data_IF_516563144817
#
_entry.id   IF_516563144817
#
_cell.length_a   1.000
_cell.length_b   1.000
_cell.length_c   1.000
_cell.angle_alpha   90.00
_cell.angle_beta   90.00
_cell.angle_gamma   90.00
#
_symmetry.space_group_name_H-M   'P 1'
#
loop_
_entity.id
_entity.type
_entity.pdbx_description
1 polymer ?
#
# COMPACT_ATOMS: atom_id res chain seq x y z
N UNK A 1 7.37 -25.57 -14.37
CA UNK A 1 8.01 -24.34 -13.29
C UNK A 1 7.69 -22.86 -13.52
N UNK A 2 6.62 -22.19 -13.09
CA UNK A 2 6.47 -21.44 -13.47
C UNK A 2 7.50 -20.06 -12.58
N UNK A 3 8.54 -19.48 -13.09
CA UNK A 3 9.45 -18.06 -12.09
C UNK A 3 8.69 -17.67 -11.42
N UNK A 4 8.52 -17.92 -10.06
CA UNK A 4 8.04 -16.76 -9.58
C UNK A 4 8.44 -15.20 -9.52
N UNK A 5 7.14 -14.32 -9.35
CA UNK A 5 6.90 -13.02 -10.18
C UNK A 5 8.00 -12.23 -9.01
N UNK A 6 8.65 -11.26 -9.72
CA UNK A 6 9.80 -10.32 -9.31
C UNK A 6 8.79 -9.55 -8.66
N UNK A 7 9.46 -8.41 -8.07
CA UNK A 7 9.00 -7.30 -7.69
C UNK A 7 8.30 -6.42 -9.09
N UNK A 8 8.74 -6.89 -9.70
CA UNK A 8 8.23 -5.78 -11.31
C UNK A 8 6.80 -5.87 -11.47
N UNK A 9 6.36 -7.33 -11.62
CA UNK A 9 4.99 -7.72 -11.65
C UNK A 9 4.24 -6.98 -10.71
N UNK A 10 4.52 -6.49 -9.28
CA UNK A 10 4.30 -5.80 -8.34
C UNK A 10 3.88 -4.02 -8.58
N UNK A 11 5.05 -3.62 -9.07
CA UNK A 11 5.17 -2.15 -8.80
C UNK A 11 4.91 -1.56 -10.66
N UNK A 12 4.52 -2.08 -11.79
CA UNK A 12 4.20 -2.03 -12.68
C UNK A 12 3.03 -1.52 -13.07
N UNK A 13 1.74 -2.23 -12.24
CA UNK A 13 0.86 -1.84 -12.22
C UNK A 13 0.29 -0.87 -11.43
N UNK A 14 1.08 -0.49 -10.31
CA UNK A 14 1.14 0.79 -9.75
C UNK A 14 1.48 2.31 -10.38
N UNK A 15 2.42 1.60 -11.65
CA UNK A 15 2.74 3.51 -12.28
C UNK A 15 1.94 3.43 -13.56
N UNK A 16 1.03 2.60 -13.50
CA UNK A 16 0.13 2.57 -14.50
C UNK A 16 -1.16 3.16 -14.20
N UNK A 17 -1.76 3.04 -12.95
CA UNK A 17 -2.43 3.72 -11.67
C UNK A 17 -2.06 5.01 -11.94
N UNK A 18 -1.03 5.47 -11.98
CA UNK A 18 -0.82 6.71 -11.14
C UNK A 18 -1.30 7.71 -12.74
N UNK A 19 -0.61 7.25 -14.09
CA UNK A 19 -1.28 7.72 -15.61
C UNK A 19 -2.78 7.75 -15.62
N UNK A 20 -3.23 6.66 -14.94
CA UNK A 20 -4.96 6.79 -14.89
C UNK A 20 -5.87 8.07 -14.43
N UNK A 21 -5.56 7.68 -13.25
CA UNK A 21 -5.20 8.93 -12.00
C UNK A 21 -5.77 10.45 -12.58
N UNK A 22 -4.33 11.01 -13.03
CA UNK A 22 -4.08 12.00 -13.43
C UNK A 22 -4.49 12.74 -14.90
N UNK A 23 -5.06 11.27 -15.53
CA UNK A 23 -5.60 11.77 -17.08
C UNK A 23 -6.95 11.64 -16.66
N UNK A 24 -7.92 10.98 -15.86
CA UNK A 24 -9.20 11.33 -15.72
C UNK A 24 -9.80 12.17 -14.84
N UNK A 25 -8.71 12.97 -13.83
CA UNK A 25 -9.03 14.14 -12.97
C UNK A 25 -8.51 15.15 -14.06
N UNK A 26 -8.39 15.49 -14.83
CA UNK A 26 -8.28 16.49 -16.00
C UNK A 26 -9.74 16.34 -16.68
N UNK A 27 -9.95 14.91 -17.41
CA UNK A 27 -11.28 14.92 -17.94
C UNK A 27 -12.36 15.21 -17.12
N UNK A 28 -12.48 15.24 -15.47
CA UNK A 28 -13.26 15.52 -14.82
C UNK A 28 -13.20 17.32 -14.48
N UNK A 29 -12.21 17.91 -14.27
CA UNK A 29 -12.20 18.95 -14.43
C UNK A 29 -12.42 19.96 -15.71
N UNK A 30 -12.46 19.24 -16.89
CA UNK A 30 -12.95 19.64 -18.44
C UNK A 30 -14.58 20.00 -18.29
N UNK A 31 -14.81 18.67 -17.81
CA UNK A 31 -16.49 18.12 -17.71
C UNK A 31 -16.87 19.69 -16.62
N UNK A 32 -16.34 19.46 -15.55
CA UNK A 32 -17.15 20.41 -14.70
C UNK A 32 -17.12 21.66 -15.42
N UNK A 33 -16.11 22.13 -15.74
CA UNK A 33 -15.71 23.72 -16.30
C UNK A 33 -17.06 23.60 -17.67
N UNK A 34 -17.06 22.59 -18.68
CA UNK A 34 -18.09 22.44 -19.50
C UNK A 34 -19.88 22.51 -19.68
N UNK A 35 -19.53 22.42 -18.47
CA UNK A 35 -20.65 21.90 -17.55
C UNK A 35 -21.04 23.89 -16.91
N UNK A 36 -20.64 24.22 -15.46
CA UNK A 36 -20.34 25.30 -15.48
C UNK A 36 -20.26 26.64 -16.83
N UNK A 37 -19.80 26.57 -17.49
CA UNK A 37 -20.27 27.37 -19.00
C UNK A 37 -21.44 27.11 -19.54
N UNK A 38 -21.94 25.99 -19.95
CA UNK A 38 -23.18 25.83 -20.21
C UNK A 38 -24.55 26.22 -19.16
N UNK A 39 -23.95 26.38 -17.52
CA UNK A 39 -25.01 27.16 -17.16
C UNK A 39 -24.93 28.49 -17.06
N UNK A 40 -23.93 29.50 -17.45
CA UNK A 40 -23.63 30.68 -17.61
C UNK A 40 -24.08 31.27 -18.72
N UNK A 41 -24.01 30.15 -20.00
CA UNK A 41 -25.22 30.69 -20.85
C UNK A 41 -26.38 30.70 -20.78
N UNK A 42 -27.02 30.07 -19.91
CA UNK A 42 -28.69 30.69 -19.48
C UNK A 42 -28.66 30.54 -18.16
N UNK A 43 -27.89 31.52 -17.45
CA UNK A 43 -28.26 32.10 -16.47
C UNK A 43 -29.63 33.41 -16.19
N UNK A 44 -29.34 34.46 -17.08
CA UNK A 44 -30.49 34.87 -17.66
C UNK A 44 -32.21 34.04 -17.41
N UNK A 45 -31.82 32.89 -18.05
CA UNK A 45 -33.29 32.09 -17.89
C UNK A 45 -33.70 31.73 -17.12
N UNK A 46 -32.99 30.62 -16.56
CA UNK A 46 -32.90 29.92 -15.63
C UNK A 46 -33.35 30.97 -13.95
N UNK A 47 -33.40 32.47 -14.01
CA UNK A 47 -34.30 33.16 -13.07
C UNK A 47 -33.72 32.93 -11.24
N UNK A 48 -34.25 32.27 -10.60
CA UNK A 48 -34.68 32.30 -9.41
C UNK A 48 -34.09 30.53 -9.22
N UNK A 49 -34.60 29.48 -9.93
CA UNK A 49 -33.71 28.51 -10.12
C UNK A 49 -32.05 28.47 -10.31
N UNK A 50 -31.22 29.43 -10.72
CA UNK A 50 -30.36 29.64 -10.33
C UNK A 50 -29.56 29.83 -9.14
N UNK A 51 -30.24 30.48 -7.91
CA UNK A 51 -29.79 29.89 -6.63
C UNK A 51 -29.66 28.42 -6.17
N UNK A 52 -30.59 27.21 -6.32
CA UNK A 52 -30.33 25.79 -6.22
C UNK A 52 -29.18 25.62 -7.27
N UNK A 53 -29.21 25.58 -8.35
CA UNK A 53 -27.70 25.23 -8.96
C UNK A 53 -26.47 25.58 -8.77
N UNK A 54 -26.57 27.26 -8.47
CA UNK A 54 -24.91 27.53 -7.86
C UNK A 54 -24.98 26.79 -6.54
N UNK A 55 -25.66 26.29 -5.60
CA UNK A 55 -25.57 25.68 -4.44
C UNK A 55 -25.35 24.07 -5.12
N UNK A 56 -25.70 23.31 -6.15
CA UNK A 56 -25.34 22.17 -6.41
C UNK A 56 -24.05 22.00 -6.78
N UNK A 57 -23.61 23.14 -8.25
CA UNK A 57 -22.52 23.65 -8.40
C UNK A 57 -21.24 23.73 -7.05
N UNK A 58 -21.47 24.15 -5.77
CA UNK A 58 -20.90 24.07 -5.44
C UNK A 58 -20.74 23.31 -4.24
N UNK A 59 -21.04 22.68 -4.45
CA UNK A 59 -21.45 20.65 -3.84
C UNK A 59 -20.86 19.98 -4.45
N UNK A 60 -20.74 19.77 -5.79
CA UNK A 60 -19.99 19.13 -6.69
C UNK A 60 -18.75 19.48 -6.73
N UNK A 61 -18.33 21.27 -6.64
CA UNK A 61 -16.77 21.31 -7.02
C UNK A 61 -16.21 21.12 -5.44
N UNK A 62 -16.70 21.16 -4.49
CA UNK A 62 -16.44 20.60 -2.93
C UNK A 62 -16.11 19.39 -3.00
N UNK A 63 -16.39 18.24 -3.51
CA UNK A 63 -16.37 16.77 -3.96
C UNK A 63 -15.50 16.62 -4.58
N UNK A 64 -15.18 17.52 -5.54
CA UNK A 64 -14.13 17.64 -6.66
C UNK A 64 -12.61 18.13 -5.80
N UNK A 65 -12.75 19.19 -5.11
CA UNK A 65 -11.62 19.78 -4.60
C UNK A 65 -10.85 18.31 -3.00
N UNK A 66 -11.78 17.60 -2.18
CA UNK A 66 -11.75 16.62 -1.47
C UNK A 66 -11.01 15.77 -2.61
N UNK A 67 -11.48 15.58 -3.50
CA UNK A 67 -10.91 13.70 -4.75
C UNK A 67 -9.58 14.61 -4.83
N UNK A 68 -9.17 15.84 -5.49
CA UNK A 68 -8.25 16.15 -5.77
C UNK A 68 -7.04 16.26 -4.84
N UNK A 69 -7.34 17.20 -3.91
CA UNK A 69 -6.60 16.77 -2.48
C UNK A 69 -6.23 15.38 -2.21
N UNK A 70 -6.89 14.55 -2.22
CA UNK A 70 -6.84 12.59 -1.82
C UNK A 70 -5.56 12.01 -2.91
N UNK A 71 -5.66 12.26 -4.37
CA UNK A 71 -4.99 11.93 -5.31
C UNK A 71 -3.93 13.01 -5.33
N UNK A 72 -3.39 14.40 -4.41
CA UNK A 72 -2.25 14.77 -4.88
C UNK A 72 -1.51 14.38 -3.45
N UNK A 73 -2.04 13.89 -2.10
CA UNK A 73 -1.59 13.15 -0.98
C UNK A 73 -1.04 11.82 -1.40
N UNK A 74 -2.00 10.66 -2.59
CA UNK A 74 -1.75 9.64 -2.57
C UNK A 74 -0.56 9.76 -3.63
N UNK A 75 -0.29 10.62 -4.81
CA UNK A 75 0.82 10.67 -5.63
C UNK A 75 2.05 11.18 -4.57
N UNK A 76 2.18 12.04 -4.21
CA UNK A 76 3.30 12.80 -3.31
C UNK A 76 3.67 11.80 -2.35
N UNK A 77 3.04 10.55 -2.07
CA UNK A 77 3.26 9.24 -0.80
C UNK A 77 3.87 8.01 -1.36
N UNK A 78 3.43 7.58 -2.93
CA UNK A 78 3.70 6.62 -3.66
C UNK A 78 5.06 5.76 -3.53
N UNK A 79 5.68 6.80 -3.81
CA UNK A 79 7.11 6.55 -3.65
C UNK A 79 7.67 5.22 -2.60
N UNK A 80 7.52 5.04 -1.51
CA UNK A 80 7.84 4.47 -0.68
C UNK A 80 7.19 2.96 -0.49
N UNK A 81 5.75 3.09 -1.42
CA UNK A 81 5.48 1.65 -1.43
C UNK A 81 6.32 1.06 -2.06
N UNK A 82 6.88 1.30 -3.87
CA UNK A 82 7.37 0.64 -4.78
C UNK A 82 8.65 0.10 -4.23
N UNK A 83 9.31 1.19 -3.07
CA UNK A 83 10.52 0.87 -2.65
C UNK A 83 10.20 -0.34 -1.34
N UNK A 84 9.20 -0.35 -0.54
CA UNK A 84 8.24 -1.58 -0.07
C UNK A 84 8.55 -2.65 -0.36
N UNK A 85 7.90 -3.30 -1.67
CA UNK A 85 7.69 -4.08 -2.66
C UNK A 85 9.39 -4.42 -2.48
N UNK A 86 10.50 -3.70 -3.26
CA UNK A 86 11.29 -4.11 -3.85
C UNK A 86 12.47 -4.71 -2.65
N UNK A 87 11.87 -3.94 -1.16
CA UNK A 87 12.87 -4.32 0.17
C UNK A 87 11.78 -5.47 0.59
N UNK A 88 10.80 -5.93 0.07
CA UNK A 88 10.22 -7.40 1.04
C UNK A 88 10.71 -8.51 0.30
N UNK A 89 11.25 -7.84 -1.18
CA UNK A 89 11.76 -9.49 -2.04
C UNK A 89 13.16 -9.29 -1.92
N UNK A 90 13.96 -7.96 -1.27
CA UNK A 90 15.40 -8.56 -1.08
C UNK A 90 15.56 -8.87 0.23
N UNK A 91 14.78 -9.19 1.50
CA UNK A 91 14.38 -9.76 2.38
C UNK A 91 14.42 -11.68 2.26
N UNK A 92 13.80 -11.52 1.33
CA UNK A 92 13.42 -13.09 0.58
C UNK A 92 15.06 -13.24 -0.03
N UNK A 93 15.39 -12.48 -1.15
CA UNK A 93 16.48 -13.22 -1.92
C UNK A 93 17.63 -13.03 -1.33
N UNK A 94 17.96 -12.06 -0.72
CA UNK A 94 19.41 -12.06 -0.24
C UNK A 94 19.60 -12.11 1.42
N UNK A 95 18.71 -12.10 2.13
CA UNK A 95 19.09 -12.77 3.60
C UNK A 95 17.91 -14.06 3.66
N UNK A 96 16.98 -14.37 3.60
CA UNK A 96 16.26 -15.85 3.81
C UNK A 96 17.40 -16.47 3.19
N UNK A 97 17.39 -16.65 1.95
CA UNK A 97 17.81 -17.57 1.15
C UNK A 97 19.76 -17.75 1.58
N UNK A 98 20.30 -16.95 1.91
CA UNK A 98 21.92 -16.66 1.80
C UNK A 98 22.21 -17.38 3.32
N UNK A 99 21.22 -16.60 4.49
CA UNK A 99 20.96 -17.50 5.92
C UNK A 99 20.90 -18.84 5.55
N UNK A 100 19.84 -18.57 5.09
CA UNK A 100 19.44 -20.60 5.08
C UNK A 100 20.03 -21.63 4.43
N UNK A 101 20.49 -20.93 3.36
CA UNK A 101 21.87 -22.21 2.80
C UNK A 101 23.28 -21.98 3.62
N UNK A 102 23.85 -21.11 5.24
CA UNK A 102 24.50 -21.15 5.82
C UNK A 102 24.53 -22.53 7.28
N UNK A 103 22.91 -22.80 7.05
CA UNK A 103 22.53 -23.66 8.13
C UNK A 103 23.00 -25.19 8.23
N UNK A 104 23.72 -25.76 7.07
CA UNK A 104 24.35 -26.72 7.05
C UNK A 104 25.77 -26.39 7.17
N UNK A 105 26.21 -25.62 7.06
CA UNK A 105 27.84 -24.95 7.11
C UNK A 105 27.74 -25.13 8.84
N UNK A 106 27.23 -24.19 9.34
CA UNK A 106 27.07 -24.14 10.80
C UNK A 106 26.74 -25.61 11.63
N UNK A 107 25.94 -26.59 10.97
CA UNK A 107 26.27 -27.73 11.63
C UNK A 107 27.32 -28.23 11.86
N UNK A 108 27.51 -28.88 13.02
CA UNK A 108 28.45 -29.63 13.82
C UNK A 108 29.73 -30.04 12.52
N UNK A 109 30.81 -29.26 12.25
CA UNK A 109 32.06 -29.56 10.93
C UNK A 109 32.04 -31.16 11.01
N UNK A 110 31.54 -31.51 9.57
CA UNK A 110 30.98 -32.91 9.48
C UNK A 110 32.65 -33.78 9.16
N UNK A 111 33.71 -32.91 9.87
CA UNK A 111 35.32 -33.39 9.69
C UNK A 111 35.58 -34.86 10.38
N UNK A 112 35.68 -36.04 10.14
CA UNK A 112 35.86 -37.15 10.44
C UNK A 112 36.86 -36.84 11.63
N UNK A 113 37.59 -35.78 11.63
CA UNK A 113 38.62 -36.08 12.97
C UNK A 113 38.29 -35.81 14.03
N UNK A 114 37.15 -34.72 13.92
CA UNK A 114 36.04 -34.06 14.88
C UNK A 114 35.07 -35.19 15.37
N UNK A 115 34.77 -36.08 14.53
CA UNK A 115 34.02 -37.13 15.21
C UNK A 115 34.18 -38.05 16.24
N UNK A 116 36.03 -38.33 16.41
CA UNK A 116 36.54 -38.99 17.45
C UNK A 116 37.04 -38.16 18.85
N UNK A 117 36.58 -36.60 18.61
CA UNK A 117 36.96 -35.85 19.64
C UNK A 117 35.89 -36.01 20.95
N UNK A 118 36.94 -36.53 21.86
CA UNK A 118 36.08 -36.33 22.77
C UNK A 118 36.40 -35.43 24.57
N UNK A 119 35.57 -35.47 25.56
CA UNK A 119 35.94 -34.52 26.54
C UNK A 119 35.42 -33.60 26.37
N UNK A 120 35.23 -32.44 27.52
CA UNK A 120 34.61 -31.33 28.17
C UNK A 120 34.75 -30.27 26.92
N UNK A 121 35.76 -30.06 26.23
CA UNK A 121 35.54 -29.02 24.86
C UNK A 121 35.24 -29.42 24.20
N UNK A 122 35.11 -30.72 23.08
CA UNK A 122 34.37 -31.21 22.50
C UNK A 122 32.79 -31.42 22.91
N UNK A 123 32.63 -31.41 24.08
CA UNK A 123 31.24 -31.22 24.19
C UNK A 123 30.96 -29.51 24.82
N UNK A 124 31.34 -28.78 24.84
CA UNK A 124 31.36 -27.59 24.96
C UNK A 124 31.41 -26.82 23.54
N UNK A 125 32.35 -27.12 22.57
CA UNK A 125 31.92 -26.99 20.84
C UNK A 125 30.93 -27.47 20.30
N UNK A 126 30.39 -28.51 20.84
CA UNK A 126 28.94 -28.79 20.06
C UNK A 126 28.10 -28.30 20.77
N UNK A 127 27.59 -27.80 21.82
CA UNK A 127 26.98 -27.37 22.43
C UNK A 127 26.93 -25.66 21.78
N UNK A 128 27.89 -24.73 21.33
CA UNK A 128 28.08 -24.13 20.84
C UNK A 128 27.82 -23.33 19.21
N UNK A 129 28.45 -24.56 18.15
CA UNK A 129 27.91 -24.94 17.13
C UNK A 129 26.16 -25.31 17.10
N UNK A 130 25.48 -25.73 17.95
CA UNK A 130 24.14 -25.93 18.11
C UNK A 130 23.55 -24.51 18.31
N UNK A 131 24.07 -23.77 19.10
CA UNK A 131 23.68 -22.28 19.34
C UNK A 131 23.98 -21.16 18.15
N UNK A 132 24.80 -21.51 17.69
CA UNK A 132 25.03 -20.87 16.17
C UNK A 132 23.99 -21.24 15.08
N UNK A 133 23.82 -22.76 14.93
CA UNK A 133 22.69 -22.89 14.34
C UNK A 133 21.69 -22.46 14.43
N UNK A 134 21.12 -22.59 15.96
CA UNK A 134 20.00 -22.41 16.48
C UNK A 134 20.09 -20.68 15.64
N UNK A 135 20.78 -19.95 16.18
CA UNK A 135 20.43 -18.41 15.47
C UNK A 135 20.48 -18.04 13.98
N UNK A 136 21.02 -18.93 13.12
CA UNK A 136 20.87 -18.89 11.94
C UNK A 136 19.33 -19.00 11.09
N UNK A 137 18.54 -20.65 12.08
CA UNK A 137 17.56 -21.17 11.79
C UNK A 137 16.61 -19.48 12.10
N UNK A 138 16.68 -18.63 13.03
CA UNK A 138 16.12 -18.05 13.83
C UNK A 138 15.80 -16.77 13.11
N UNK A 139 16.89 -16.35 12.01
CA UNK A 139 17.16 -15.39 11.06
C UNK A 139 16.54 -16.02 9.30
N UNK A 140 17.04 -16.87 9.11
CA UNK A 140 16.81 -17.84 7.55
C UNK A 140 15.91 -18.44 7.74
N UNK A 141 15.12 -19.17 8.69
CA UNK A 141 14.58 -20.37 8.63
C UNK A 141 13.05 -19.79 8.27
N UNK A 142 12.15 -21.02 7.80
CA UNK A 142 10.81 -20.61 7.62
C UNK A 142 9.99 -20.15 8.50
N UNK A 143 9.50 -18.87 8.18
CA UNK A 143 8.74 -17.92 9.24
C UNK A 143 10.05 -17.62 10.57
N UNK A 144 11.28 -17.10 10.26
CA UNK A 144 11.95 -16.75 10.79
C UNK A 144 12.25 -15.26 10.55
N UNK A 145 12.69 -14.72 11.20
CA UNK A 145 12.86 -12.89 11.05
C UNK A 145 12.91 -12.60 9.68
N UNK A 146 13.53 -13.02 8.78
CA UNK A 146 13.93 -12.26 7.43
C UNK A 146 12.55 -12.61 6.57
N UNK A 147 11.54 -13.71 6.84
CA UNK A 147 10.21 -13.74 6.14
C UNK A 147 9.12 -13.09 6.76
N UNK A 148 9.22 -12.93 8.22
CA UNK A 148 8.42 -12.01 9.14
C UNK A 148 8.56 -10.67 8.66
N UNK A 149 9.77 -10.33 8.22
CA UNK A 149 10.06 -8.85 7.96
C UNK A 149 9.28 -8.48 6.07
N UNK A 150 10.00 -9.95 5.10
CA UNK A 150 9.40 -9.35 4.22
C UNK A 150 8.25 -9.58 3.93
N UNK A 151 7.23 -10.47 4.81
CA UNK A 151 5.61 -10.69 4.85
C UNK A 151 5.46 -9.19 5.53
N UNK A 152 5.65 -8.83 6.16
CA UNK A 152 5.11 -7.19 7.03
C UNK A 152 5.45 -6.06 5.62
N UNK A 153 6.61 -5.98 5.37
CA UNK A 153 6.89 -5.17 4.25
C UNK A 153 5.69 -5.45 2.93
N UNK A 154 5.33 -6.39 2.48
CA UNK A 154 4.55 -6.72 1.65
C UNK A 154 3.17 -6.46 1.81
N UNK A 155 2.67 -6.99 3.36
CA UNK A 155 1.20 -6.49 3.48
C UNK A 155 1.32 -4.94 3.71
N UNK A 156 1.93 -3.83 4.30
CA UNK A 156 2.01 -2.52 3.82
C UNK A 156 1.83 -2.66 2.55
N UNK A 157 2.57 -2.81 1.60
CA UNK A 157 3.00 -2.43 0.15
C UNK A 157 1.25 -3.14 -0.31
N UNK A 158 0.40 -4.18 -0.10
CA UNK A 158 -0.58 -4.19 -0.69
C UNK A 158 -2.13 -3.54 -0.10
N UNK A 159 -1.44 -2.98 1.18
CA UNK A 159 -2.47 -1.63 1.65
C UNK A 159 -2.57 -0.63 0.99
N UNK A 160 -1.77 -0.33 0.78
CA UNK A 160 -1.29 0.93 -0.23
C UNK A 160 -1.78 0.78 -1.46
N UNK A 161 -1.55 -0.42 -2.30
CA UNK A 161 -2.13 -1.02 -3.57
C UNK A 161 -3.53 -1.02 -3.69
N UNK A 162 -4.42 -1.00 -2.23
CA UNK A 162 -5.26 -1.31 -1.95
C UNK A 162 -6.08 0.23 -1.70
N UNK A 163 -5.29 0.89 -1.09
CA UNK A 163 -5.99 2.69 -1.09
C UNK A 163 -5.71 2.99 -2.95
N UNK A 164 -4.49 3.10 -3.21
CA UNK A 164 -4.54 3.48 -4.52
C UNK A 164 -5.72 3.17 -5.53
N UNK A 165 -6.28 1.57 -5.59
CA UNK A 165 -7.25 1.09 -6.24
C UNK A 165 -8.68 1.72 -6.04
N UNK A 166 -8.83 1.63 -5.01
CA UNK A 166 -9.76 2.69 -4.04
C UNK A 166 -10.20 3.70 -4.69
N UNK A 167 -9.13 4.61 -4.65
CA UNK A 167 -8.97 6.13 -5.10
C UNK A 167 -9.43 6.24 -6.68
N UNK A 168 -8.70 5.61 -7.54
CA UNK A 168 -9.06 5.12 -8.82
C UNK A 168 -10.36 5.25 -9.58
N UNK A 169 -11.27 4.23 -8.65
CA UNK A 169 -12.59 3.46 -8.05
C UNK A 169 -13.33 4.99 -8.23
N UNK A 170 -12.93 5.85 -7.31
CA UNK A 170 -13.81 7.03 -7.02
C UNK A 170 -13.91 8.10 -7.91
N UNK A 171 -12.53 8.17 -8.57
CA UNK A 171 -12.53 9.04 -9.61
C UNK A 171 -12.95 8.43 -10.66
N UNK A 172 -13.34 7.33 -11.32
CA UNK A 172 -14.02 6.95 -12.22
C UNK A 172 -15.33 7.33 -12.11
N UNK A 173 -15.83 6.03 -11.11
CA UNK A 173 -17.69 6.65 -10.67
C UNK A 173 -17.94 8.20 -10.26
N UNK A 174 -16.72 9.17 -10.16
CA UNK A 174 -17.06 10.88 -10.25
C UNK A 174 -17.49 11.31 -11.65
N UNK A 175 -16.17 10.35 -12.72
CA UNK A 175 -16.74 11.06 -13.77
C UNK A 175 -17.73 10.32 -14.52
N UNK A 176 -18.17 9.12 -14.20
CA UNK A 176 -18.64 8.73 -14.70
C UNK A 176 -20.33 9.19 -14.40
N UNK A 177 -20.58 9.61 -13.36
CA UNK A 177 -21.47 10.69 -12.71
C UNK A 177 -21.87 12.03 -13.55
N UNK A 178 -21.03 12.45 -13.82
CA UNK A 178 -20.77 13.69 -14.66
C UNK A 178 -21.05 13.62 -15.62
N UNK A 179 -20.33 12.18 -16.23
CA UNK A 179 -21.06 12.34 -17.65
C UNK A 179 -22.44 12.06 -17.60
N UNK A 180 -22.97 10.91 -17.22
CA UNK A 180 -24.28 10.47 -16.91
C UNK A 180 -25.15 11.88 -16.72
N UNK A 181 -24.87 12.43 -15.86
CA UNK A 181 -25.85 13.59 -16.03
C UNK A 181 -25.67 14.86 -17.17
N UNK A 182 -25.27 14.58 -18.14
CA UNK A 182 -25.62 15.49 -19.20
C UNK A 182 -25.46 16.89 -18.94
N UNK A 183 -24.93 17.45 -17.98
CA UNK A 183 -25.21 19.00 -17.21
C UNK A 183 -24.93 19.58 -18.86
N UNK A 184 -23.87 19.75 -19.42
CA UNK A 184 -23.39 20.07 -20.68
C UNK A 184 -24.54 20.51 -21.95
N UNK A 185 -25.86 19.29 -21.68
CA UNK A 185 -26.35 19.41 -23.01
C UNK A 185 -28.05 19.40 -21.90
N UNK A 186 -27.83 19.66 -21.04
CA UNK A 186 -29.62 19.55 -20.54
C UNK A 186 -30.10 21.20 -20.81
N UNK A 187 -31.77 20.75 -21.46
CA UNK A 187 -32.32 22.13 -21.34
C UNK A 187 -32.84 22.57 -20.21
N UNK A 188 -32.93 24.37 -20.77
CA UNK A 188 -33.06 25.44 -19.44
C UNK A 188 -33.72 24.62 -18.68
N UNK A 189 -34.72 23.69 -18.81
CA UNK A 189 -35.95 23.22 -17.88
C UNK A 189 -35.02 22.23 -17.02
N UNK A 190 -34.32 21.31 -17.42
CA UNK A 190 -33.85 20.08 -17.35
C UNK A 190 -32.55 20.63 -16.34
N UNK A 191 -32.15 22.01 -16.35
CA UNK A 191 -30.51 21.89 -15.60
C UNK A 191 -30.77 21.93 -14.45
N UNK A 192 -31.82 22.52 -13.87
CA UNK A 192 -31.87 22.47 -12.29
C UNK A 192 -32.15 21.10 -11.60
N UNK A 193 -32.99 20.29 -12.31
CA UNK A 193 -33.13 18.78 -11.57
C UNK A 193 -31.70 17.52 -12.14
N UNK A 194 -30.94 18.07 -13.36
CA UNK A 194 -29.68 17.43 -13.53
C UNK A 194 -28.90 17.98 -12.67
N UNK A 195 -28.47 18.92 -11.91
CA UNK A 195 -27.23 19.92 -11.20
C UNK A 195 -27.95 19.16 -9.97
N UNK A 196 -28.88 18.77 -9.29
CA UNK A 196 -29.64 18.75 -8.00
C UNK A 196 -29.05 17.10 -7.97
N UNK A 197 -29.34 15.98 -8.90
CA UNK A 197 -29.56 14.56 -8.98
C UNK A 197 -27.65 14.72 -8.99
N UNK A 198 -27.35 14.70 -10.00
CA UNK A 198 -25.70 14.84 -9.87
C UNK A 198 -25.07 15.38 -8.35
N UNK A 199 -25.35 16.05 -7.74
CA UNK A 199 -24.66 16.93 -6.55
C UNK A 199 -25.32 16.03 -5.43
N UNK A 200 -26.35 15.39 -5.78
CA UNK A 200 -26.98 14.25 -4.28
C UNK A 200 -25.79 12.79 -5.11
N UNK A 201 -26.05 12.58 -5.95
CA UNK A 201 -25.11 11.46 -6.49
C UNK A 201 -23.53 11.52 -6.21
N UNK A 202 -22.72 12.76 -6.16
CA UNK A 202 -21.40 13.12 -6.14
C UNK A 202 -21.66 13.23 -4.74
N UNK A 203 -22.48 13.81 -4.00
CA UNK A 203 -22.23 13.55 -2.38
C UNK A 203 -21.88 12.51 -1.78
N UNK A 204 -23.06 11.41 -1.55
CA UNK A 204 -22.87 10.13 -1.62
C UNK A 204 -21.68 9.13 -1.82
N UNK A 205 -21.26 9.40 -2.99
CA UNK A 205 -20.19 8.83 -3.85
C UNK A 205 -18.80 9.34 -2.94
N UNK A 206 -18.76 10.66 -2.60
CA UNK A 206 -17.36 11.20 -1.62
C UNK A 206 -17.61 10.71 -0.72
N UNK A 207 -18.53 10.62 0.25
CA UNK A 207 -18.75 10.73 1.29
C UNK A 207 -18.33 8.98 1.25
N UNK A 208 -18.99 7.97 0.91
CA UNK A 208 -18.54 6.88 0.89
C UNK A 208 -17.61 6.12 0.58
N UNK A 209 -16.91 6.98 -0.35
CA UNK A 209 -15.56 6.62 -0.93
C UNK A 209 -14.44 7.02 0.08
N UNK A 210 -14.47 8.03 0.80
CA UNK A 210 -13.36 8.89 2.18
C UNK A 210 -13.87 8.07 3.08
N UNK A 211 -14.47 7.45 3.73
CA UNK A 211 -15.06 6.58 4.28
C UNK A 211 -14.44 5.08 4.47
N UNK A 212 -14.49 4.42 2.95
CA UNK A 212 -13.31 3.40 2.70
C UNK A 212 -12.36 3.42 2.54
N UNK A 213 -11.53 4.70 2.19
CA UNK A 213 -10.28 5.18 2.09
C UNK A 213 -9.88 5.35 3.52
N UNK A 214 -10.47 6.13 4.67
CA UNK A 214 -10.14 5.97 6.04
C UNK A 214 -10.16 4.28 6.70
N UNK A 215 -11.26 3.32 6.30
CA UNK A 215 -11.09 2.12 6.86
C UNK A 215 -9.48 1.43 6.35
N UNK A 216 -9.28 1.85 5.10
CA UNK A 216 -7.69 1.48 4.68
C UNK A 216 -6.75 2.05 5.38
N UNK A 217 -6.39 3.62 5.72
CA UNK A 217 -6.00 3.84 6.30
C UNK A 217 -5.53 3.38 7.59
N UNK A 218 -6.86 3.21 8.41
CA UNK A 218 -6.86 2.53 10.16
C UNK A 218 -5.92 1.16 9.98
N UNK A 219 -6.15 0.58 8.88
CA UNK A 219 -5.80 -1.02 8.74
C UNK A 219 -4.39 -0.73 8.65
N UNK A 220 -3.76 0.15 7.27
CA UNK A 220 -2.42 0.57 7.20
C UNK A 220 -1.79 0.93 8.86
N UNK A 221 -2.54 1.72 9.37
CA UNK A 221 -1.91 1.96 10.87
C UNK A 221 -1.88 1.34 11.56
N UNK A 222 -2.83 0.23 11.69
CA UNK A 222 -2.47 -0.85 12.37
C UNK A 222 -1.41 -1.92 11.90
N UNK A 223 -1.34 -1.94 10.73
CA UNK A 223 0.33 -2.90 10.46
C UNK A 223 1.19 -2.04 10.67
N UNK A 224 1.26 -0.08 10.57
CA UNK A 224 2.66 0.22 10.81
C UNK A 224 2.66 0.21 12.41
N UNK A 225 1.59 0.48 13.24
CA UNK A 225 1.83 -0.75 14.98
C UNK A 225 2.57 -2.05 15.10
N UNK A 226 2.23 -2.80 14.25
CA UNK A 226 3.11 -3.85 14.47
C UNK A 226 4.33 -4.04 14.23
N UNK A 227 4.81 -2.63 14.12
CA UNK A 227 6.68 -2.70 14.50
C UNK A 227 7.09 -2.90 15.64
N UNK A 228 6.47 -2.39 16.52
CA UNK A 228 6.18 -2.64 17.77
C UNK A 228 6.59 -4.25 18.07
N UNK A 229 5.92 -4.98 17.68
CA UNK A 229 6.02 -6.48 17.91
C UNK A 229 7.55 -6.95 17.11
N UNK A 230 7.57 -6.71 15.64
CA UNK A 230 8.86 -6.77 15.15
C UNK A 230 10.06 -6.23 15.97
N UNK A 231 9.88 -5.61 16.16
CA UNK A 231 10.46 -5.23 17.71
C UNK A 231 10.49 -6.59 18.76
N UNK A 232 9.56 -7.12 19.11
CA UNK A 232 9.49 -8.02 19.72
C UNK A 232 10.25 -9.19 19.11
N UNK A 233 10.17 -9.20 17.53
CA UNK A 233 10.75 -10.38 17.07
C UNK A 233 11.93 -10.27 17.39
N UNK A 234 12.78 -9.55 17.76
CA UNK A 234 14.15 -8.97 18.09
C UNK A 234 14.56 -9.48 19.43
N UNK A 235 13.62 -9.89 20.09
CA UNK A 235 13.88 -10.33 21.50
C UNK A 235 13.91 -12.05 21.37
N UNK A 236 14.32 -12.70 19.91
CA UNK A 236 14.39 -14.02 20.75
C UNK A 236 15.67 -14.91 21.23
N UNK A 237 15.36 -15.26 21.84
CA UNK A 237 16.50 -16.41 22.70
C UNK A 237 17.60 -17.02 22.19
N UNK A 238 17.17 -17.31 21.19
CA UNK A 238 17.77 -17.87 20.21
C UNK A 238 19.20 -16.50 19.50
N UNK A 239 18.98 -15.77 19.58
CA UNK A 239 19.74 -14.14 19.32
C UNK A 239 19.81 -13.44 20.84
N UNK A 240 20.31 -13.76 21.89
CA UNK A 240 20.53 -13.21 23.23
C UNK A 240 20.42 -11.46 22.69
N UNK A 241 19.93 -10.91 23.36
CA UNK A 241 20.38 -9.46 23.53
C UNK A 241 19.98 -8.79 21.59
N UNK A 242 19.65 -9.72 21.35
CA UNK A 242 19.77 -9.12 19.35
C UNK A 242 20.79 -9.31 19.01
N UNK A 243 21.80 -10.10 19.34
CA UNK A 243 23.06 -10.09 19.42
C UNK A 243 23.75 -11.51 18.51
N UNK A 244 24.58 -11.63 17.84
CA UNK A 244 24.68 -13.16 17.16
C UNK A 244 25.56 -14.32 18.52
N UNK A 245 25.20 -15.02 18.67
CA UNK A 245 25.65 -15.61 19.81
C UNK A 245 27.54 -16.22 19.71
N UNK A 246 28.32 -15.88 20.88
CA UNK A 246 29.83 -16.08 20.49
C UNK A 246 30.24 -17.52 20.57
N UNK A 247 30.95 -17.75 19.69
CA UNK A 247 31.34 -18.89 19.55
C UNK A 247 32.39 -19.56 20.63
N UNK A 248 33.07 -18.36 21.22
CA UNK A 248 33.73 -18.17 22.20
C UNK A 248 33.87 -17.44 23.43
N UNK A 249 33.97 -17.44 24.73
CA UNK A 249 34.05 -16.95 25.62
C UNK A 249 35.48 -16.06 25.69
N UNK A 250 35.61 -14.66 25.33
CA UNK A 250 36.67 -13.96 25.45
C UNK A 250 37.01 -13.72 26.91
#
# INVERSE_FOLDING_TARGET
MTTPAGPEAYTGPLDGMFGTIEGEIHKIIDKYNAAVNHINDWKYVLGPALIWVSDALKQIRDGLDKVVKLVQYAVEHHMPVVSLIVQSFNWQDHVQKDVSAMVGSVEAPADPNLAYWEGAAATEYRNRAKIQRDAVEAIGGQGGKADAISSWLMNIAKLNVEFMTGLVKIIADFLGALVTASLETATVVGIPFAAKDLADALGGLVTNGINRLAEIATRLMGTLASIRDAKGLMNDPRLPGGHWPQAVNL
#
